data_IF_909360662893
#
_entry.id   IF_909360662893
#
_cell.length_a   1.000
_cell.length_b   1.000
_cell.length_c   1.000
_cell.angle_alpha   90.00
_cell.angle_beta   90.00
_cell.angle_gamma   90.00
#
_symmetry.space_group_name_H-M   'P 1'
#
loop_
_entity.id
_entity.type
_entity.pdbx_description
1 polymer ?
#
# COMPACT_ATOMS: atom_id res chain seq x y z
N UNK A 1 -4.67 -28.44 65.25
CA UNK A 1 -3.54 -28.42 65.55
C UNK A 1 -2.96 -27.80 63.99
N UNK A 2 -2.15 -27.06 63.98
CA UNK A 2 -1.48 -25.61 64.49
C UNK A 2 -1.66 -24.72 63.10
N UNK A 3 -3.12 -23.82 62.89
CA UNK A 3 -2.90 -22.22 63.81
C UNK A 3 -1.58 -21.75 63.75
N UNK A 4 -1.10 -20.65 63.25
CA UNK A 4 -0.33 -19.34 63.55
C UNK A 4 -0.86 -18.72 62.29
N UNK A 5 -1.16 -18.11 62.43
CA UNK A 5 -0.95 -16.17 61.47
C UNK A 5 -1.04 -15.13 62.19
N UNK A 6 -0.05 -14.52 61.98
CA UNK A 6 -0.08 -12.62 62.70
C UNK A 6 1.11 -12.21 61.84
N UNK A 7 1.30 -10.71 61.47
CA UNK A 7 0.29 -9.58 60.87
C UNK A 7 0.82 -8.46 61.57
N UNK A 8 0.17 -7.29 61.13
CA UNK A 8 0.51 -5.92 60.85
C UNK A 8 1.22 -5.28 59.99
N UNK A 9 0.47 -4.44 59.45
CA UNK A 9 -0.68 -3.53 59.16
C UNK A 9 -1.03 -2.42 58.00
N UNK A 10 -1.74 -1.95 57.83
CA UNK A 10 -2.73 -0.97 57.48
C UNK A 10 -2.43 -0.17 56.26
N UNK A 11 -2.95 -0.07 54.94
CA UNK A 11 -3.97 0.64 54.84
C UNK A 11 -3.94 2.12 54.40
N UNK A 12 -4.02 2.97 53.47
CA UNK A 12 -5.54 3.26 52.39
C UNK A 12 -5.08 3.97 51.18
N UNK A 13 -5.81 3.71 49.83
CA UNK A 13 -5.61 4.89 48.75
C UNK A 13 -4.68 4.46 47.84
N UNK A 14 -4.97 4.17 46.64
CA UNK A 14 -6.21 5.07 45.54
C UNK A 14 -5.76 4.49 44.19
N UNK A 15 -7.00 5.10 43.63
CA UNK A 15 -6.85 5.31 41.96
C UNK A 15 -6.11 4.61 41.10
N UNK A 16 -6.73 4.10 39.86
CA UNK A 16 -7.07 2.96 38.96
C UNK A 16 -5.90 3.46 37.82
N UNK A 17 -4.89 2.74 37.35
CA UNK A 17 -3.93 3.56 36.10
C UNK A 17 -4.36 1.84 35.21
N UNK A 18 -5.06 1.90 34.31
CA UNK A 18 -4.66 1.04 33.13
C UNK A 18 -3.65 1.85 32.72
N UNK A 19 -3.00 1.24 31.83
CA UNK A 19 -1.90 1.40 30.57
C UNK A 19 -0.78 0.94 31.31
N UNK A 20 0.33 0.41 30.90
CA UNK A 20 0.72 0.36 29.48
C UNK A 20 0.86 -1.36 29.08
N UNK A 21 0.15 -1.74 27.84
CA UNK A 21 0.89 -2.95 27.28
C UNK A 21 1.15 -2.61 26.38
N UNK A 22 2.88 -2.81 26.13
CA UNK A 22 3.83 -2.44 25.22
C UNK A 22 3.34 -3.07 24.18
N UNK A 23 2.29 -2.32 23.01
CA UNK A 23 2.86 -3.17 21.99
C UNK A 23 3.77 -2.74 21.25
N UNK A 24 4.40 -4.13 20.99
CA UNK A 24 5.28 -4.70 20.25
C UNK A 24 5.21 -4.11 18.79
N UNK A 25 5.19 -3.12 18.42
CA UNK A 25 5.56 -3.07 16.85
C UNK A 25 6.22 -3.62 16.53
N UNK A 26 5.58 -5.33 15.69
CA UNK A 26 6.10 -5.92 14.82
C UNK A 26 6.85 -5.09 13.70
N UNK A 27 8.53 -4.62 13.88
CA UNK A 27 8.82 -4.25 12.81
C UNK A 27 8.57 -4.70 11.33
N UNK A 28 7.42 -4.59 10.63
CA UNK A 28 6.87 -4.85 9.32
C UNK A 28 8.00 -5.58 8.85
N UNK A 29 7.39 -7.29 8.69
CA UNK A 29 9.02 -7.77 7.88
C UNK A 29 9.14 -7.74 6.48
N UNK A 30 10.44 -7.13 6.03
CA UNK A 30 11.09 -6.63 5.05
C UNK A 30 10.58 -7.60 3.94
N UNK A 31 9.90 -6.80 3.09
CA UNK A 31 9.28 -7.92 2.07
C UNK A 31 10.33 -8.02 0.59
N UNK A 32 10.49 -9.19 1.07
CA UNK A 32 11.21 -9.99 -0.30
C UNK A 32 10.32 -10.82 -1.18
N UNK A 33 10.38 -10.67 -2.62
CA UNK A 33 9.62 -11.31 -3.42
C UNK A 33 9.45 -12.98 -3.50
N UNK A 34 8.69 -13.48 -3.69
CA UNK A 34 8.48 -14.88 -3.58
C UNK A 34 10.35 -15.58 -3.82
N UNK A 35 10.83 -16.45 -3.23
CA UNK A 35 11.65 -17.40 -3.24
C UNK A 35 13.18 -16.65 -3.19
N UNK A 36 13.26 -15.02 -2.54
CA UNK A 36 13.72 -14.27 -2.60
C UNK A 36 14.34 -14.13 -0.92
N UNK A 37 15.69 -13.94 -0.51
CA UNK A 37 15.85 -14.21 0.83
C UNK A 37 16.49 -13.13 1.00
N UNK A 38 15.94 -12.41 2.35
CA UNK A 38 15.77 -11.12 3.39
C UNK A 38 18.01 -11.22 4.38
N UNK A 39 18.47 -10.10 3.48
CA UNK A 39 19.81 -9.77 3.96
C UNK A 39 20.03 -8.88 5.11
N UNK A 40 20.10 -9.14 6.38
CA UNK A 40 20.51 -7.89 7.66
C UNK A 40 22.05 -8.42 7.69
N UNK A 41 21.96 -6.98 8.45
CA UNK A 41 21.45 -5.63 8.48
C UNK A 41 21.07 -4.98 7.19
N UNK A 42 22.01 -5.07 6.14
CA UNK A 42 22.05 -4.55 4.79
C UNK A 42 21.02 -4.33 4.01
N UNK A 43 19.67 -4.52 4.54
CA UNK A 43 18.31 -4.60 3.86
C UNK A 43 18.37 -4.57 2.50
N UNK A 44 18.71 -5.81 2.09
CA UNK A 44 19.00 -6.08 1.01
C UNK A 44 18.01 -7.81 0.54
N UNK A 45 17.37 -7.65 -0.76
CA UNK A 45 17.10 -9.24 -0.88
C UNK A 45 17.92 -9.91 -2.71
N UNK A 46 18.22 -11.21 -1.98
CA UNK A 46 18.63 -11.91 -2.52
C UNK A 46 18.26 -13.23 -3.23
N UNK A 47 18.50 -13.16 -4.74
CA UNK A 47 18.47 -14.74 -5.49
C UNK A 47 19.06 -15.56 -5.96
N UNK A 48 19.27 -16.75 -5.38
CA UNK A 48 20.49 -17.55 -5.80
C UNK A 48 19.83 -18.11 -7.19
N UNK A 49 19.93 -17.66 -8.38
CA UNK A 49 19.68 -18.86 -9.23
C UNK A 49 20.38 -19.91 -9.41
N UNK A 50 19.28 -21.12 -9.77
CA UNK A 50 19.67 -22.05 -10.22
C UNK A 50 19.86 -22.96 -11.70
N UNK A 51 20.31 -21.78 -12.59
CA UNK A 51 20.49 -21.95 -13.91
C UNK A 51 22.56 -21.54 -13.71
N UNK A 52 23.13 -21.87 -14.93
CA UNK A 52 24.26 -21.27 -15.22
C UNK A 52 24.45 -20.55 -16.34
N UNK A 53 24.79 -19.47 -16.48
CA UNK A 53 24.88 -18.25 -17.89
C UNK A 53 26.44 -17.90 -17.37
N UNK A 54 26.27 -17.11 -18.75
CA UNK A 54 27.55 -16.55 -19.09
C UNK A 54 27.55 -14.67 -18.11
N UNK A 55 28.39 -14.49 -17.73
CA UNK A 55 28.30 -12.90 -16.72
C UNK A 55 27.36 -11.79 -17.61
N UNK A 56 27.07 -11.77 -18.85
CA UNK A 56 26.41 -10.60 -19.53
C UNK A 56 24.94 -11.04 -19.46
N UNK A 57 24.48 -12.56 -20.07
CA UNK A 57 23.26 -13.15 -19.72
C UNK A 57 22.32 -13.18 -18.19
N UNK A 58 23.68 -13.39 -17.13
CA UNK A 58 22.98 -13.39 -15.90
C UNK A 58 23.02 -12.06 -15.29
N UNK A 59 23.86 -10.92 -15.93
CA UNK A 59 23.05 -9.11 -15.81
C UNK A 59 21.40 -9.53 -16.12
N UNK A 60 21.13 -9.53 -16.82
CA UNK A 60 20.17 -9.52 -18.23
C UNK A 60 19.63 -10.25 -17.23
N UNK A 61 19.54 -11.86 -16.55
CA UNK A 61 18.37 -12.30 -15.93
C UNK A 61 18.61 -11.99 -14.76
N UNK A 62 19.05 -10.83 -13.76
CA UNK A 62 18.91 -10.23 -12.69
C UNK A 62 18.36 -8.92 -12.85
N UNK A 63 18.32 -8.33 -14.03
CA UNK A 63 17.71 -7.44 -14.55
C UNK A 63 16.56 -7.34 -14.86
N UNK A 64 15.48 -8.91 -15.70
CA UNK A 64 14.34 -9.27 -15.59
C UNK A 64 13.94 -9.89 -14.23
N UNK A 65 14.57 -9.77 -13.36
CA UNK A 65 13.39 -10.05 -12.27
C UNK A 65 13.85 -9.16 -11.20
N UNK A 66 13.51 -7.68 -11.22
CA UNK A 66 14.02 -6.51 -10.80
C UNK A 66 15.41 -6.49 -9.64
N UNK A 67 16.24 -6.96 -9.83
CA UNK A 67 17.56 -6.53 -9.48
C UNK A 67 19.07 -6.52 -10.31
N UNK A 68 20.02 -6.72 -9.90
CA UNK A 68 21.09 -6.44 -10.46
C UNK A 68 21.92 -8.28 -10.12
N UNK A 69 22.94 -8.40 -10.98
CA UNK A 69 23.99 -9.03 -10.10
C UNK A 69 24.62 -8.62 -8.92
N UNK A 70 24.60 -9.68 -7.93
CA UNK A 70 24.37 -8.89 -6.44
C UNK A 70 26.00 -7.99 -6.31
N UNK A 71 25.97 -7.03 -5.74
CA UNK A 71 27.19 -6.35 -5.21
C UNK A 71 27.16 -6.17 -4.06
N UNK A 72 28.23 -5.90 -3.15
CA UNK A 72 29.00 -6.78 -1.98
C UNK A 72 29.66 -4.91 -1.32
N UNK A 73 29.09 -4.98 -0.12
CA UNK A 73 29.29 -3.51 0.49
C UNK A 73 29.59 -3.90 1.77
N UNK A 74 29.73 -4.94 2.52
CA UNK A 74 30.34 -5.34 3.39
C UNK A 74 30.69 -6.75 4.34
N UNK A 75 31.92 -7.37 5.00
CA UNK A 75 32.01 -7.96 5.55
C UNK A 75 31.06 -9.18 6.11
N UNK A 76 30.05 -8.61 6.94
CA UNK A 76 28.48 -9.50 7.03
C UNK A 76 27.71 -9.82 5.55
N UNK A 77 27.74 -8.88 4.54
CA UNK A 77 26.91 -9.36 3.07
C UNK A 77 28.00 -10.58 2.33
N UNK A 78 29.14 -9.78 2.22
CA UNK A 78 29.78 -10.85 2.12
C UNK A 78 29.90 -12.31 2.79
N UNK A 79 29.72 -12.55 3.88
CA UNK A 79 29.66 -14.18 4.68
C UNK A 79 27.74 -14.46 4.56
N UNK A 80 27.04 -14.01 4.59
CA UNK A 80 25.70 -14.26 4.29
C UNK A 80 25.52 -14.86 2.64
N UNK A 81 26.27 -14.00 1.92
CA UNK A 81 25.84 -14.71 0.03
C UNK A 81 27.17 -15.73 0.09
N UNK A 82 27.80 -15.78 0.81
CA UNK A 82 28.51 -17.27 0.71
C UNK A 82 28.10 -18.34 1.58
N UNK A 83 27.25 -18.10 2.49
CA UNK A 83 26.14 -19.21 2.76
C UNK A 83 25.26 -19.51 2.14
N UNK A 84 24.27 -18.72 1.36
CA UNK A 84 23.57 -18.27 0.54
C UNK A 84 24.33 -19.66 -0.94
N UNK A 85 25.14 -19.20 -1.27
CA UNK A 85 25.95 -20.02 -2.74
C UNK A 85 26.19 -21.10 -1.98
N UNK A 86 26.82 -21.98 -0.70
CA UNK A 86 27.04 -22.83 -0.14
C UNK A 86 25.84 -23.48 -0.17
N UNK A 87 24.51 -23.38 0.41
CA UNK A 87 23.46 -24.00 0.36
C UNK A 87 22.63 -24.50 -1.00
N UNK A 88 23.28 -23.71 -2.13
CA UNK A 88 22.62 -24.30 -3.50
C UNK A 88 23.41 -24.87 -3.49
N UNK A 89 24.88 -24.66 -3.98
CA UNK A 89 25.75 -25.85 -4.38
C UNK A 89 27.22 -25.46 -4.15
N UNK A 90 28.00 -26.41 -3.32
CA UNK A 90 29.28 -25.83 -2.63
C UNK A 90 30.38 -26.12 -3.34
N UNK A 91 30.34 -26.50 -4.83
CA UNK A 91 31.41 -26.81 -5.57
C UNK A 91 31.26 -25.94 -6.69
N UNK A 92 30.70 -25.06 -6.66
CA UNK A 92 30.73 -24.33 -7.83
C UNK A 92 31.35 -23.04 -7.72
N UNK A 93 31.52 -21.98 -8.77
CA UNK A 93 31.87 -20.86 -8.77
C UNK A 93 30.55 -19.87 -9.02
N UNK A 94 30.30 -19.00 -8.50
CA UNK A 94 29.47 -17.87 -8.09
C UNK A 94 29.68 -16.42 -8.64
N UNK A 95 29.17 -15.92 -10.02
CA UNK A 95 29.03 -14.76 -10.23
C UNK A 95 28.50 -13.62 -9.43
N UNK A 96 28.74 -12.25 -9.54
CA UNK A 96 28.71 -11.13 -8.59
C UNK A 96 28.95 -10.04 -9.41
N UNK A 97 28.12 -8.98 -9.65
CA UNK A 97 27.99 -7.80 -10.06
C UNK A 97 29.62 -7.09 -10.47
N UNK A 98 30.51 -7.24 -9.85
CA UNK A 98 32.05 -7.16 -9.59
C UNK A 98 32.00 -7.27 -11.51
N UNK A 99 32.91 -6.30 -12.31
CA UNK A 99 33.36 -6.53 -13.58
C UNK A 99 33.67 -4.97 -13.78
N UNK A 100 34.92 -5.05 -14.97
CA UNK A 100 35.81 -3.93 -15.78
C UNK A 100 35.24 -4.08 -17.17
N UNK A 101 35.62 -2.57 -17.72
CA UNK A 101 34.76 -2.83 -18.91
C UNK A 101 35.40 -2.92 -20.23
N UNK A 102 37.15 -2.62 -19.97
CA UNK A 102 38.14 -3.43 -20.15
C UNK A 102 39.19 -3.22 -19.42
N UNK A 103 40.78 -3.82 -19.75
CA UNK A 103 41.58 -3.97 -19.59
C UNK A 103 42.11 -3.12 -18.59
N UNK A 104 41.69 -2.04 -19.05
CA UNK A 104 42.67 -0.35 -18.34
C UNK A 104 41.49 0.09 -17.20
N UNK A 105 40.35 -0.30 -17.01
CA UNK A 105 39.51 0.12 -16.28
C UNK A 105 39.52 -0.36 -14.86
N UNK A 106 39.14 0.32 -13.43
CA UNK A 106 39.00 -0.38 -12.58
C UNK A 106 37.36 -1.17 -12.21
N UNK A 107 37.63 -2.31 -11.77
CA UNK A 107 36.26 -3.08 -11.42
C UNK A 107 35.45 -2.34 -10.75
N UNK A 108 34.03 -2.29 -11.22
CA UNK A 108 33.19 -1.76 -10.93
C UNK A 108 31.66 -2.52 -10.51
N UNK A 109 30.58 -2.35 -9.79
CA UNK A 109 29.89 -2.70 -9.66
C UNK A 109 28.48 -2.44 -10.55
N UNK A 110 27.85 -3.55 -11.21
CA UNK A 110 26.91 -3.22 -12.23
C UNK A 110 25.84 -3.05 -11.97
N UNK A 111 25.31 -2.49 -10.68
CA UNK A 111 24.63 -1.75 -9.97
C UNK A 111 24.93 -0.34 -9.76
N UNK A 112 26.12 0.09 -10.34
CA UNK A 112 26.36 1.52 -9.31
C UNK A 112 27.01 1.46 -8.11
N UNK A 113 26.90 0.56 -7.18
CA UNK A 113 27.23 0.91 -6.05
C UNK A 113 29.14 1.14 -5.80
N UNK A 114 28.95 2.04 -4.91
CA UNK A 114 30.62 2.14 -4.61
C UNK A 114 31.46 1.07 -4.20
N UNK A 115 32.36 0.92 -4.91
CA UNK A 115 33.44 -0.56 -4.55
C UNK A 115 34.64 0.21 -3.24
N UNK A 116 33.89 0.22 -2.53
CA UNK A 116 34.75 0.42 -1.03
C UNK A 116 34.91 -0.62 -0.45
N UNK A 117 34.41 -2.09 -0.40
CA UNK A 117 34.73 -3.36 0.21
C UNK A 117 35.67 -4.25 -0.92
N UNK A 118 36.34 -5.13 -0.65
CA UNK A 118 36.99 -6.09 -1.28
C UNK A 118 37.34 -7.27 -0.65
N UNK A 119 36.81 -8.01 -1.40
CA UNK A 119 37.75 -9.69 -0.94
C UNK A 119 38.57 -10.53 -1.77
N UNK A 120 39.40 -9.49 -2.80
CA UNK A 120 40.20 -10.36 -3.44
C UNK A 120 40.98 -11.43 -2.74
N UNK A 121 40.97 -12.56 -3.25
CA UNK A 121 42.15 -13.53 -3.45
C UNK A 121 43.44 -13.05 -3.61
N UNK A 122 44.42 -13.47 -2.62
CA UNK A 122 45.95 -13.30 -2.58
C UNK A 122 46.35 -13.32 -4.03
N UNK A 123 46.95 -12.41 -4.52
CA UNK A 123 47.21 -12.37 -6.17
C UNK A 123 45.85 -12.28 -7.17
N UNK A 124 45.20 -11.81 -6.72
CA UNK A 124 43.65 -11.39 -7.39
C UNK A 124 43.73 -9.49 -7.43
N UNK A 125 43.19 -9.12 -8.38
CA UNK A 125 43.06 -9.39 -9.71
C UNK A 125 44.34 -9.63 -10.78
N UNK A 126 43.81 -10.57 -10.98
CA UNK A 126 45.07 -11.45 -12.52
C UNK A 126 45.27 -10.53 -13.78
N UNK A 127 46.04 -10.07 -14.29
CA UNK A 127 46.15 -9.59 -15.47
C UNK A 127 45.81 -10.87 -16.66
N UNK A 128 46.12 -12.19 -16.27
CA UNK A 128 46.03 -13.31 -17.26
C UNK A 128 44.38 -13.76 -17.10
N UNK A 129 43.65 -13.17 -16.03
CA UNK A 129 42.47 -12.96 -15.63
C UNK A 129 41.59 -12.39 -16.84
N UNK A 130 39.67 -12.81 -16.85
CA UNK A 130 39.30 -12.15 -17.50
C UNK A 130 38.67 -11.05 -16.43
N UNK A 131 37.56 -10.41 -17.54
CA UNK A 131 37.02 -8.91 -17.11
C UNK A 131 36.16 -9.49 -15.80
N UNK A 132 35.61 -10.29 -15.84
CA UNK A 132 34.03 -10.69 -14.83
C UNK A 132 34.37 -11.56 -13.66
N UNK A 133 33.86 -10.92 -12.67
CA UNK A 133 34.31 -11.46 -10.80
C UNK A 133 33.14 -12.60 -10.42
N UNK A 134 33.73 -13.93 -9.93
CA UNK A 134 32.85 -14.65 -8.75
C UNK A 134 34.09 -15.13 -8.19
N UNK A 135 33.50 -15.89 -7.01
CA UNK A 135 34.26 -16.30 -5.73
C UNK A 135 34.00 -17.80 -6.07
N UNK A 136 34.61 -18.45 -5.80
CA UNK A 136 34.57 -20.47 -6.06
C UNK A 136 34.26 -20.78 -4.36
N UNK A 137 32.71 -21.11 -3.67
CA UNK A 137 32.51 -21.70 -2.45
C UNK A 137 33.62 -22.83 -1.76
N UNK A 138 33.93 -22.38 -1.24
CA UNK A 138 34.80 -23.71 -0.12
C UNK A 138 34.81 -23.46 1.05
N UNK A 139 34.11 -23.25 2.00
CA UNK A 139 33.83 -23.21 3.42
C UNK A 139 34.44 -23.43 4.47
N UNK A 140 35.49 -23.10 5.04
CA UNK A 140 36.42 -23.35 6.01
C UNK A 140 37.61 -22.91 5.70
N UNK A 141 38.04 -23.00 4.75
CA UNK A 141 39.87 -23.35 3.57
C UNK A 141 39.57 -21.78 3.56
N UNK A 142 40.89 -21.66 3.58
CA UNK A 142 41.91 -20.12 3.40
C UNK A 142 41.97 -19.29 1.95
N UNK A 143 40.78 -20.25 1.37
CA UNK A 143 40.76 -19.97 -0.52
C UNK A 143 39.42 -19.16 -0.70
N UNK A 144 38.74 -18.63 0.42
CA UNK A 144 37.50 -17.68 0.37
C UNK A 144 37.60 -16.57 -0.50
N UNK A 145 37.50 -15.99 -1.53
CA UNK A 145 37.97 -14.61 -1.99
C UNK A 145 37.04 -14.35 -3.60
N UNK A 146 37.61 -12.82 -3.93
CA UNK A 146 37.02 -13.21 -5.39
C UNK A 146 38.24 -13.59 -6.73
N UNK A 147 37.78 -13.63 -7.57
CA UNK A 147 38.81 -13.88 -8.57
C UNK A 147 38.26 -13.27 -9.81
N UNK A 148 38.91 -12.96 -10.79
CA UNK A 148 38.66 -12.31 -12.22
C UNK A 148 38.90 -13.86 -13.00
N UNK A 149 37.78 -14.00 -14.21
CA UNK A 149 37.56 -15.27 -14.93
C UNK A 149 36.76 -14.40 -16.36
N UNK A 150 37.23 -15.46 -17.80
CA UNK A 150 36.55 -14.90 -18.38
C UNK A 150 35.30 -15.10 -18.18
N UNK A 151 34.76 -13.96 -18.78
CA UNK A 151 33.01 -13.45 -18.71
C UNK A 151 32.24 -14.76 -19.55
N UNK A 152 32.92 -15.06 -20.35
CA UNK A 152 31.96 -16.13 -21.01
C UNK A 152 31.41 -17.43 -20.77
N UNK A 153 32.06 -18.08 -19.42
CA UNK A 153 32.03 -19.01 -18.59
C UNK A 153 31.13 -19.01 -18.09
N UNK A 154 30.35 -19.95 -17.92
CA UNK A 154 28.91 -20.41 -17.44
C UNK A 154 29.15 -20.80 -15.96
N UNK A 155 28.72 -19.99 -15.21
CA UNK A 155 28.74 -20.25 -13.73
C UNK A 155 27.03 -19.76 -13.34
N UNK A 156 26.56 -20.42 -11.55
CA UNK A 156 25.72 -20.23 -11.06
C UNK A 156 26.00 -18.37 -10.59
N UNK A 157 24.74 -17.68 -10.22
CA UNK A 157 24.39 -16.48 -9.94
C UNK A 157 23.96 -15.74 -8.97
N UNK A 158 24.31 -14.90 -8.13
CA UNK A 158 23.21 -14.27 -6.80
C UNK A 158 22.68 -13.22 -8.03
N UNK A 159 21.63 -12.67 -7.51
CA UNK A 159 20.72 -11.48 -7.88
C UNK A 159 20.26 -10.53 -6.73
N UNK A 160 20.89 -9.14 -6.52
CA UNK A 160 20.50 -8.83 -5.31
C UNK A 160 19.55 -7.66 -5.63
N UNK A 161 18.67 -7.61 -5.37
CA UNK A 161 17.86 -5.87 -5.28
C UNK A 161 17.64 -5.59 -3.87
N UNK A 162 17.33 -3.80 -3.78
CA UNK A 162 16.82 -3.47 -1.96
C UNK A 162 16.29 -4.16 -1.92
N UNK A 163 15.87 -4.49 -0.59
CA UNK A 163 14.69 -5.32 0.02
C UNK A 163 13.41 -4.00 0.61
N UNK A 164 12.61 -4.13 -0.07
CA UNK A 164 11.18 -2.58 -0.01
C UNK A 164 11.09 -2.99 1.43
N UNK A 165 11.63 -1.81 1.38
CA UNK A 165 11.45 -1.33 3.29
C UNK A 165 11.06 -0.07 2.79
N UNK A 166 9.57 -0.69 2.07
CA UNK A 166 8.12 0.88 2.25
C UNK A 166 8.35 0.99 4.06
N UNK A 167 8.44 1.65 4.32
CA UNK A 167 8.04 2.68 5.94
C UNK A 167 6.81 2.72 5.84
N UNK A 168 6.06 1.60 6.52
CA UNK A 168 4.63 1.38 7.38
C UNK A 168 3.84 0.69 6.11
N UNK A 169 4.11 -0.36 5.09
CA UNK A 169 4.00 -0.96 3.74
C UNK A 169 2.45 -1.50 4.21
N UNK A 170 2.05 -1.78 5.32
CA UNK A 170 0.56 -2.40 5.67
C UNK A 170 0.47 -1.47 6.76
N UNK A 171 -0.81 -0.61 6.77
CA UNK A 171 -1.58 -0.36 7.78
C UNK A 171 -2.93 -0.47 8.04
N UNK A 172 -3.29 -0.51 9.08
CA UNK A 172 -5.12 -0.42 9.67
C UNK A 172 -4.95 0.93 11.32
N UNK A 173 -6.38 1.15 11.32
CA UNK A 173 -6.83 1.78 12.09
C UNK A 173 -7.13 2.86 12.25
N UNK A 174 -7.80 3.83 12.83
CA UNK A 174 -8.53 5.43 12.53
C UNK A 174 -7.52 6.48 11.87
N UNK A 175 -6.17 6.34 11.36
CA UNK A 175 -5.27 7.18 11.54
C UNK A 175 -3.56 6.81 11.28
N UNK A 176 -3.25 7.41 10.50
CA UNK A 176 -1.90 6.89 10.72
C UNK A 176 -0.99 7.60 9.54
N UNK A 177 0.30 7.05 9.16
CA UNK A 177 1.13 8.01 7.48
C UNK A 177 1.89 6.90 7.00
N UNK A 178 2.38 7.35 5.77
CA UNK A 178 2.85 6.48 4.80
C UNK A 178 3.77 7.79 4.30
N UNK A 179 5.57 6.98 4.04
CA UNK A 179 6.07 7.90 2.81
C UNK A 179 6.96 6.70 2.09
N UNK A 180 7.67 7.63 0.99
CA UNK A 180 8.46 6.91 0.78
C UNK A 180 9.47 6.70 1.00
N UNK A 181 10.53 5.68 1.04
CA UNK A 181 11.74 4.83 0.95
C UNK A 181 12.44 6.04 1.95
N UNK A 182 13.20 6.22 2.83
CA UNK A 182 14.50 7.52 3.40
C UNK A 182 13.82 8.54 3.72
N UNK A 183 12.64 8.44 3.19
CA UNK A 183 11.94 10.38 3.30
C UNK A 183 12.17 11.13 4.93
N UNK A 184 12.74 12.05 5.11
CA UNK A 184 12.63 13.51 4.21
C UNK A 184 13.93 13.35 3.10
N UNK A 185 14.77 12.12 3.53
CA UNK A 185 16.47 12.40 2.23
C UNK A 185 15.78 11.53 0.98
N UNK A 186 16.42 12.07 0.23
CA UNK A 186 16.38 11.32 -1.00
C UNK A 186 15.38 9.90 -1.21
N UNK A 187 14.57 9.26 -1.95
CA UNK A 187 14.17 7.82 -2.27
C UNK A 187 15.59 6.93 -2.70
N UNK A 188 15.26 5.95 -3.19
CA UNK A 188 16.62 4.83 -3.57
C UNK A 188 15.68 4.76 -5.19
N UNK A 189 16.56 4.45 -6.33
CA UNK A 189 16.29 3.96 -7.83
C UNK A 189 15.48 2.47 -7.32
N UNK A 190 15.09 2.14 -8.62
CA UNK A 190 14.42 1.07 -8.96
C UNK A 190 13.29 0.39 -8.01
N UNK A 191 12.41 1.36 -7.33
CA UNK A 191 11.66 1.07 -6.04
C UNK A 191 10.16 0.46 -7.10
N UNK A 192 9.85 -0.46 -6.04
CA UNK A 192 8.60 -0.75 -6.71
C UNK A 192 7.64 -0.91 -5.21
N UNK A 193 7.58 -0.09 -4.56
CA UNK A 193 6.50 0.04 -2.92
C UNK A 193 5.27 -0.30 -2.83
N UNK A 194 4.74 -0.97 -2.74
CA UNK A 194 2.94 -0.92 -2.23
C UNK A 194 3.00 -1.04 -1.40
N UNK A 195 2.04 0.33 -0.38
CA UNK A 195 1.39 0.21 0.46
C UNK A 195 0.01 0.12 0.32
N UNK A 196 -0.73 -0.93 1.84
CA UNK A 196 -1.83 -0.90 2.02
C UNK A 196 -2.59 -0.25 3.23
N UNK A 197 -3.53 0.73 2.64
CA UNK A 197 -4.46 1.16 4.08
C UNK A 197 -5.59 0.59 4.36
N UNK A 198 -6.14 0.04 5.24
CA UNK A 198 -7.40 -0.87 5.45
C UNK A 198 -7.50 -0.06 7.13
N UNK A 199 -8.69 0.56 6.56
CA UNK A 199 -9.86 0.78 7.88
C UNK A 199 -10.92 0.23 8.22
N UNK A 200 -11.65 0.05 9.29
CA UNK A 200 -13.04 -0.34 9.90
C UNK A 200 -13.84 -0.57 8.60
N UNK A 201 -14.70 -1.64 8.32
CA UNK A 201 -15.71 -2.01 7.53
C UNK A 201 -16.76 -0.93 7.90
N UNK A 202 -17.38 -0.04 6.71
CA UNK A 202 -18.12 0.77 7.15
C UNK A 202 -17.67 2.26 7.10
N UNK A 203 -15.92 2.51 6.93
CA UNK A 203 -15.40 3.66 6.98
C UNK A 203 -14.53 3.74 5.86
N UNK A 204 -13.71 4.87 5.55
CA UNK A 204 -13.14 5.16 3.95
C UNK A 204 -12.15 5.43 4.43
N UNK A 205 -11.10 5.49 3.82
CA UNK A 205 -9.57 6.43 3.64
C UNK A 205 -9.77 7.67 3.40
N UNK A 206 -9.62 8.58 3.84
CA UNK A 206 -8.95 10.00 3.21
C UNK A 206 -7.42 10.71 3.62
N UNK A 207 -6.70 10.21 2.19
CA UNK A 207 -5.39 10.47 2.01
C UNK A 207 -4.86 11.82 2.08
N UNK A 208 -4.17 12.69 2.52
CA UNK A 208 -3.29 14.01 2.32
C UNK A 208 -2.15 14.11 2.33
N UNK A 209 -1.07 14.97 1.32
CA UNK A 209 0.37 14.89 1.17
C UNK A 209 0.35 15.75 1.77
N UNK A 210 1.74 16.29 3.02
CA UNK A 210 2.24 17.59 3.33
C UNK A 210 3.68 17.97 2.29
N UNK A 211 4.05 16.83 1.76
CA UNK A 211 4.88 16.91 1.27
C UNK A 211 5.23 16.22 -0.04
N UNK A 212 5.30 16.57 -1.08
CA UNK A 212 5.42 15.81 -2.53
C UNK A 212 6.57 15.73 -3.79
N UNK A 213 7.63 15.15 -4.17
CA UNK A 213 8.67 15.85 -4.53
C UNK A 213 9.54 14.28 -5.50
N UNK A 214 8.96 14.24 -6.57
CA UNK A 214 9.41 13.08 -7.47
C UNK A 214 9.96 13.61 -8.88
N UNK A 215 10.52 12.27 -9.50
CA UNK A 215 11.27 12.78 -10.43
C UNK A 215 9.55 12.78 -11.56
N UNK A 216 9.82 14.13 -12.38
CA UNK A 216 8.60 14.27 -13.57
C UNK A 216 7.83 13.00 -14.39
N UNK A 217 9.07 12.00 -14.63
CA UNK A 217 9.08 11.60 -16.13
C UNK A 217 8.68 10.22 -15.97
N UNK A 218 9.78 9.40 -15.34
CA UNK A 218 9.61 7.52 -14.78
C UNK A 218 9.29 7.43 -13.44
N UNK A 219 9.31 8.35 -12.54
CA UNK A 219 8.94 7.80 -11.05
C UNK A 219 7.55 8.73 -10.78
N UNK A 220 6.63 7.35 -10.34
CA UNK A 220 5.03 7.39 -10.27
C UNK A 220 4.49 7.01 -8.92
N UNK A 221 3.89 8.10 -7.86
CA UNK A 221 3.06 7.41 -7.23
C UNK A 221 1.68 7.02 -7.35
N UNK A 222 1.32 5.76 -7.87
CA UNK A 222 -0.74 5.27 -8.16
C UNK A 222 -1.01 5.19 -6.84
N UNK A 223 -2.25 5.13 -7.13
CA UNK A 223 -3.14 5.46 -6.08
C UNK A 223 -4.58 4.38 -6.45
N UNK A 224 -5.17 4.00 -5.77
CA UNK A 224 -6.05 2.86 -6.03
C UNK A 224 -7.44 2.70 -5.19
N UNK A 225 -8.30 2.68 -5.90
CA UNK A 225 -9.68 2.70 -4.66
C UNK A 225 -9.92 1.65 -4.48
N UNK A 226 -9.40 0.67 -3.72
CA UNK A 226 -9.37 -0.79 -3.41
C UNK A 226 -7.74 -1.31 -2.31
N UNK A 227 -8.33 -2.98 -2.26
CA UNK A 227 -7.09 -3.24 -1.13
C UNK A 227 -5.77 -3.38 -2.37
N UNK A 228 -5.71 -3.70 -3.44
CA UNK A 228 -4.69 -3.52 -3.90
C UNK A 228 -4.63 -3.07 -5.56
N UNK A 229 -3.06 -3.23 -6.24
CA UNK A 229 -2.87 -2.63 -7.32
C UNK A 229 -3.42 -2.58 -8.57
N UNK A 230 -4.77 -3.75 -8.37
CA UNK A 230 -5.79 -4.07 -9.60
C UNK A 230 -6.97 -3.69 -9.96
N UNK A 231 -6.85 -2.39 -8.31
CA UNK A 231 -8.16 -1.48 -8.02
C UNK A 231 -8.24 -0.44 -9.19
N UNK A 232 -9.56 0.38 -9.01
CA UNK A 232 -9.81 1.24 -10.02
C UNK A 232 -8.85 2.75 -9.17
N UNK A 233 -8.40 3.04 -10.47
CA UNK A 233 -6.93 3.62 -10.09
C UNK A 233 -8.05 4.95 -9.47
N UNK A 234 -6.99 6.14 -8.35
CA UNK A 234 -7.53 7.18 -7.95
C UNK A 234 -6.97 8.44 -8.68
N UNK A 235 -5.54 8.44 -8.47
CA UNK A 235 -4.62 9.22 -8.85
C UNK A 235 -3.06 8.67 -9.72
N UNK A 236 -2.55 9.19 -10.28
CA UNK A 236 -0.95 9.10 -10.57
C UNK A 236 -0.28 10.31 -10.59
N UNK A 237 0.44 10.61 -9.53
CA UNK A 237 1.24 11.31 -9.08
C UNK A 237 3.12 11.36 -9.36
N UNK A 238 3.19 12.72 -10.07
CA UNK A 238 4.51 12.51 -10.56
C UNK A 238 5.16 14.05 -10.05
N UNK A 239 6.52 14.64 -10.14
CA UNK A 239 7.18 16.40 -9.89
C UNK A 239 6.60 16.51 -8.53
N UNK A 240 6.46 17.81 -8.76
CA UNK A 240 6.85 18.24 -7.00
C UNK A 240 6.06 19.25 -6.78
N UNK A 241 5.62 19.09 -5.20
CA UNK A 241 4.36 20.09 -4.82
C UNK A 241 4.93 20.43 -3.34
N UNK A 242 5.36 21.17 -2.81
CA UNK A 242 5.72 21.53 -1.91
C UNK A 242 4.93 22.08 -0.57
N UNK A 243 3.53 21.78 -0.83
CA UNK A 243 2.37 21.49 0.25
C UNK A 243 1.78 20.91 -0.18
N UNK A 244 1.99 19.35 -0.65
CA UNK A 244 1.13 18.25 -0.94
C UNK A 244 0.12 18.51 -1.93
N UNK A 245 -0.45 17.75 -2.29
CA UNK A 245 -1.43 17.65 -3.00
C UNK A 245 -2.96 18.45 -2.56
N UNK A 246 -3.57 19.75 -3.29
CA UNK A 246 -4.51 20.91 -2.00
C UNK A 246 -5.43 19.48 -1.65
N UNK A 247 -5.95 18.58 -2.93
CA UNK A 247 -7.13 18.00 -2.64
C UNK A 247 -6.76 16.66 -1.93
N UNK A 248 -8.02 16.36 -0.96
CA UNK A 248 -7.76 15.21 0.07
C UNK A 248 -8.43 13.83 -0.89
N UNK A 249 -7.83 12.85 -1.22
CA UNK A 249 -7.56 11.61 -1.95
C UNK A 249 -8.84 10.87 -1.19
N UNK A 250 -9.53 10.69 -1.45
CA UNK A 250 -10.50 9.74 -0.73
C UNK A 250 -11.38 8.17 -1.83
N UNK A 251 -10.92 7.00 -0.78
CA UNK A 251 -11.71 5.82 -1.45
C UNK A 251 -13.11 5.87 -1.19
N UNK A 252 -13.60 4.79 -1.94
CA UNK A 252 -14.93 4.36 -1.99
C UNK A 252 -15.47 3.55 -0.98
N UNK A 253 -14.68 2.48 -0.86
CA UNK A 253 -14.67 0.86 0.03
C UNK A 253 -13.58 1.39 1.39
N UNK A 254 -13.52 0.89 2.37
CA UNK A 254 -12.29 0.95 3.88
C UNK A 254 -11.10 0.61 3.12
N UNK A 255 -10.44 0.45 1.91
CA UNK A 255 -9.50 0.70 1.69
C UNK A 255 -8.55 0.95 0.66
N UNK A 256 -7.87 1.44 0.85
CA UNK A 256 -6.59 2.13 -0.45
C UNK A 256 -5.46 1.32 -0.89
N UNK A 257 -5.13 1.15 -1.75
CA UNK A 257 -3.48 0.61 -1.95
C UNK A 257 -2.92 2.06 -2.96
N UNK A 258 -1.98 2.15 -2.68
CA UNK A 258 -0.85 3.14 -3.27
C UNK A 258 0.52 2.34 -3.92
N UNK A 259 1.52 2.53 -4.83
CA UNK A 259 2.01 1.75 -5.36
C UNK A 259 2.91 3.23 -6.04
N UNK A 260 4.29 2.69 -5.02
CA UNK A 260 5.62 4.19 -5.67
C UNK A 260 6.82 3.43 -6.15
N UNK A 261 6.68 3.65 -7.55
CA UNK A 261 7.60 3.06 -9.06
C UNK A 261 8.38 3.75 -9.34
N UNK A 262 9.95 3.43 -9.46
CA UNK A 262 10.64 4.63 -9.77
C UNK A 262 11.65 4.14 -10.23
N UNK A 263 12.27 4.84 -11.41
CA UNK A 263 13.17 4.26 -12.36
C UNK A 263 15.35 4.20 -11.94
N UNK A 264 16.05 4.01 -12.81
CA UNK A 264 17.17 3.74 -12.62
C UNK A 264 18.39 4.91 -11.99
N UNK A 265 17.45 6.06 -12.02
CA UNK A 265 18.22 7.01 -12.07
C UNK A 265 17.13 8.46 -11.42
N UNK A 266 18.13 9.62 -10.85
CA UNK A 266 17.01 10.97 -10.56
C UNK A 266 16.13 11.03 -9.50
N UNK A 267 16.83 10.69 -8.28
CA UNK A 267 15.89 10.65 -7.15
C UNK A 267 15.74 11.81 -6.12
N UNK A 268 14.67 12.20 -5.88
CA UNK A 268 14.07 13.13 -4.87
C UNK A 268 13.44 12.98 -3.41
N UNK A 269 13.68 14.18 -2.93
CA UNK A 269 13.12 13.56 -1.36
C UNK A 269 11.99 12.92 -1.14
N UNK A 270 11.78 12.72 -1.99
CA UNK A 270 9.60 11.63 -2.40
C UNK A 270 8.67 12.40 -1.47
N UNK A 271 7.96 11.50 -0.91
CA UNK A 271 6.58 12.00 -0.22
C UNK A 271 6.22 11.75 0.99
N UNK A 272 5.48 12.19 1.46
CA UNK A 272 4.73 11.94 3.04
C UNK A 272 3.20 12.33 2.67
N UNK A 273 2.61 11.28 3.36
CA UNK A 273 1.47 11.24 3.25
C UNK A 273 0.15 11.21 4.81
N UNK A 274 -0.47 12.06 5.07
CA UNK A 274 -0.86 11.39 6.43
C UNK A 274 -2.47 10.53 5.72
N UNK A 275 -3.10 9.95 6.64
CA UNK A 275 -4.66 9.19 6.22
C UNK A 275 -5.39 9.38 7.63
N UNK A 276 -6.52 9.29 7.24
CA UNK A 276 -7.38 9.01 8.49
C UNK A 276 -8.68 8.77 7.78
N UNK A 277 -9.21 7.78 8.83
CA UNK A 277 -10.20 6.72 8.88
C UNK A 277 -11.70 8.13 9.09
N UNK A 278 -12.17 8.17 7.85
CA UNK A 278 -13.19 9.38 7.58
C UNK A 278 -14.63 8.31 8.28
N UNK A 279 -15.70 8.40 8.68
CA UNK A 279 -16.79 7.89 8.61
C UNK A 279 -17.09 8.25 6.70
N UNK A 280 -18.25 7.65 6.57
CA UNK A 280 -18.92 7.88 5.37
C UNK A 280 -19.47 9.31 6.11
N UNK A 281 -19.00 10.60 5.50
CA UNK A 281 -19.44 11.99 6.42
C UNK A 281 -21.15 11.56 5.85
N UNK A 282 -21.51 12.17 7.38
CA UNK A 282 -23.51 12.66 6.54
C UNK A 282 -23.06 13.82 6.19
N UNK A 283 -23.02 13.80 4.67
CA UNK A 283 -22.46 14.91 3.87
C UNK A 283 -23.28 15.82 4.16
N UNK A 284 -24.19 16.10 4.95
CA UNK A 284 -24.51 17.60 4.79
C UNK A 284 -26.34 16.80 3.56
N UNK A 285 -26.61 15.59 4.23
CA UNK A 285 -27.56 15.17 2.80
C UNK A 285 -28.56 15.92 3.63
N UNK A 286 -29.30 17.03 2.85
CA UNK A 286 -30.61 17.80 2.76
C UNK A 286 -31.67 17.01 3.68
N UNK A 287 -31.80 17.33 5.11
CA UNK A 287 -32.43 16.42 6.05
C UNK A 287 -32.39 14.64 5.91
N UNK A 288 -31.47 14.19 6.34
CA UNK A 288 -30.64 12.81 5.77
C UNK A 288 -30.96 12.02 6.64
N UNK A 289 -31.62 12.63 8.09
CA UNK A 289 -31.64 12.20 9.25
C UNK A 289 -33.64 12.59 9.48
N UNK A 290 -34.59 11.83 9.45
CA UNK A 290 -35.96 12.57 9.70
C UNK A 290 -36.92 11.59 10.19
N UNK A 291 -37.71 11.91 11.40
CA UNK A 291 -38.49 11.23 11.75
C UNK A 291 -39.91 11.59 12.03
N UNK A 292 -41.29 11.41 11.67
CA UNK A 292 -42.62 11.81 11.56
C UNK A 292 -43.63 10.88 10.65
N UNK A 293 -44.24 11.30 10.50
CA UNK A 293 -45.63 10.83 9.56
C UNK A 293 -45.01 11.23 7.91
N UNK A 294 -44.33 12.36 7.67
CA UNK A 294 -44.25 12.42 6.23
C UNK A 294 -42.77 13.44 6.43
N UNK A 295 -42.09 13.62 5.44
CA UNK A 295 -41.14 14.81 5.08
C UNK A 295 -40.32 14.73 3.49
N UNK A 296 -39.94 15.82 3.32
CA UNK A 296 -39.07 15.87 1.89
C UNK A 296 -37.74 15.40 1.93
N UNK A 297 -37.35 15.01 0.57
CA UNK A 297 -36.06 13.91 0.79
C UNK A 297 -35.29 14.65 -0.48
N UNK A 298 -33.97 15.04 -0.83
CA UNK A 298 -33.62 15.38 -2.22
C UNK A 298 -32.00 14.83 -2.14
N UNK A 299 -31.85 14.71 -3.29
CA UNK A 299 -30.18 14.82 -3.22
C UNK A 299 -29.11 15.89 -2.89
N UNK A 300 -28.43 16.08 -2.45
CA UNK A 300 -27.23 17.23 -1.98
C UNK A 300 -27.35 18.55 -3.29
N UNK A 301 -27.25 19.44 -3.61
CA UNK A 301 -27.29 20.72 -3.84
C UNK A 301 -28.42 21.20 -5.00
N UNK A 302 -29.19 19.86 -4.43
CA UNK A 302 -30.72 20.09 -5.59
C UNK A 302 -31.39 21.21 -5.42
N UNK A 303 -31.87 22.25 -6.36
CA UNK A 303 -32.52 21.94 -7.64
C UNK A 303 -31.01 21.77 -9.00
N UNK A 304 -29.75 22.23 -8.20
CA UNK A 304 -28.29 22.07 -9.33
C UNK A 304 -28.15 20.72 -8.54
N UNK A 305 -26.73 20.59 -9.26
CA UNK A 305 -26.55 18.84 -10.00
C UNK A 305 -25.51 18.54 -8.89
N UNK A 306 -25.69 17.15 -8.24
CA UNK A 306 -24.56 16.71 -7.12
C UNK A 306 -23.28 16.79 -7.48
N UNK A 307 -22.53 16.85 -6.39
CA UNK A 307 -21.22 17.12 -6.73
C UNK A 307 -20.68 15.23 -7.03
N UNK A 308 -19.64 14.75 -7.78
CA UNK A 308 -18.88 13.96 -7.90
C UNK A 308 -18.47 12.72 -6.47
N UNK A 309 -17.77 12.38 -6.61
CA UNK A 309 -17.52 10.96 -5.05
C UNK A 309 -18.26 11.47 -3.72
N UNK A 310 -19.73 11.59 -3.93
CA UNK A 310 -20.72 11.84 -2.70
C UNK A 310 -20.88 10.14 -2.07
N UNK A 311 -21.23 10.23 -1.02
CA UNK A 311 -21.73 9.00 -0.43
C UNK A 311 -22.86 9.52 0.68
N UNK A 312 -24.45 9.77 0.01
CA UNK A 312 -25.37 10.60 0.75
C UNK A 312 -26.05 8.82 1.38
N UNK A 313 -26.28 9.08 3.03
CA UNK A 313 -26.65 7.94 3.84
C UNK A 313 -28.05 8.86 3.92
N UNK A 314 -29.07 8.47 4.19
CA UNK A 314 -30.53 9.08 4.46
C UNK A 314 -31.12 7.18 5.29
N UNK A 315 -32.05 8.25 6.59
CA UNK A 315 -32.65 7.57 6.94
C UNK A 315 -33.92 8.12 7.65
N UNK A 316 -35.39 6.93 7.08
CA UNK A 316 -36.06 7.60 7.30
C UNK A 316 -37.09 6.78 8.70
N UNK A 317 -37.18 7.38 9.65
CA UNK A 317 -37.94 6.58 11.22
C UNK A 317 -39.49 7.10 10.60
N UNK A 318 -40.52 6.29 10.78
CA UNK A 318 -41.82 6.48 11.22
C UNK A 318 -41.85 6.27 12.75
N UNK A 319 -42.24 7.37 13.44
CA UNK A 319 -43.12 7.30 14.69
C UNK A 319 -43.59 5.90 14.83
N UNK A 320 -44.81 5.60 14.82
CA UNK A 320 -45.43 4.41 14.61
C UNK A 320 -44.31 3.40 14.23
N UNK A 321 -44.59 2.50 15.21
CA UNK A 321 -43.31 0.89 15.21
C UNK A 321 -44.30 -0.21 13.85
N UNK A 322 -45.68 0.06 14.14
CA UNK A 322 -46.66 -0.73 13.21
C UNK A 322 -46.55 -0.20 11.98
N UNK A 323 -45.80 1.31 11.50
CA UNK A 323 -46.03 1.67 10.08
C UNK A 323 -45.17 1.11 9.22
N UNK A 324 -45.32 1.60 7.69
CA UNK A 324 -44.64 1.31 6.51
C UNK A 324 -44.15 2.64 6.76
N UNK A 325 -42.61 2.93 5.47
CA UNK A 325 -42.53 4.02 4.93
C UNK A 325 -42.91 3.92 3.33
N UNK A 326 -43.88 4.52 2.85
CA UNK A 326 -43.70 4.94 0.95
C UNK A 326 -42.93 5.79 0.71
N UNK A 327 -41.59 6.07 -0.24
CA UNK A 327 -41.13 7.06 -0.51
C UNK A 327 -41.19 6.74 -2.08
N UNK A 328 -42.18 8.20 -2.28
CA UNK A 328 -42.16 9.09 -3.87
C UNK A 328 -41.36 9.81 -4.35
N UNK A 329 -40.39 9.73 -5.87
CA UNK A 329 -40.04 10.19 -6.52
C UNK A 329 -40.68 11.10 -7.81
N UNK A 330 -40.67 12.54 -6.89
CA UNK A 330 -40.95 13.75 -8.00
C UNK A 330 -40.46 13.93 -9.20
N UNK A 331 -39.06 13.70 -8.58
CA UNK A 331 -37.77 13.75 -9.96
C UNK A 331 -36.84 12.86 -9.43
N UNK A 332 -36.23 12.20 -10.78
CA UNK A 332 -34.89 11.18 -10.47
C UNK A 332 -34.35 11.71 -11.82
N UNK A 333 -33.03 12.00 -11.77
CA UNK A 333 -31.83 11.98 -13.01
C UNK A 333 -30.56 11.44 -12.25
N UNK A 334 -29.49 10.57 -12.68
CA UNK A 334 -28.22 9.84 -12.65
C UNK A 334 -27.90 9.47 -13.64
N UNK A 335 -26.40 9.47 -13.18
CA UNK A 335 -25.35 8.82 -14.46
C UNK A 335 -25.96 7.18 -14.42
N UNK A 336 -26.75 7.19 -15.45
CA UNK A 336 -27.33 5.34 -15.78
C UNK A 336 -26.16 3.96 -15.17
N UNK A 337 -24.86 4.10 -15.24
CA UNK A 337 -24.21 3.33 -15.22
C UNK A 337 -23.43 3.10 -13.60
N UNK A 338 -23.24 4.03 -12.93
CA UNK A 338 -21.95 4.24 -12.04
C UNK A 338 -22.82 5.47 -10.65
N UNK A 339 -23.62 6.15 -10.65
CA UNK A 339 -23.99 7.02 -10.18
C UNK A 339 -25.52 6.07 -9.40
N UNK A 340 -25.43 5.54 -8.64
CA UNK A 340 -26.67 4.54 -7.84
C UNK A 340 -27.36 5.03 -6.26
N UNK A 341 -28.98 5.67 -6.29
CA UNK A 341 -29.42 5.32 -5.17
C UNK A 341 -30.05 4.09 -4.53
N UNK A 342 -29.69 3.29 -3.58
CA UNK A 342 -30.12 2.27 -3.25
C UNK A 342 -30.63 2.21 -1.91
N UNK A 343 -32.07 1.58 -2.00
CA UNK A 343 -33.03 1.42 -0.80
C UNK A 343 -33.02 0.13 0.13
N UNK A 344 -32.99 0.41 1.47
CA UNK A 344 -32.85 -0.70 2.24
C UNK A 344 -34.03 -0.67 3.22
N UNK A 345 -34.48 -2.32 3.31
CA UNK A 345 -35.56 -2.08 4.07
C UNK A 345 -35.40 -2.49 6.04
N UNK A 346 -35.12 -1.69 6.22
CA UNK A 346 -34.52 -1.30 7.75
C UNK A 346 -33.47 -0.22 7.68
N UNK A 347 -32.56 0.05 9.57
CA UNK A 347 -32.22 0.64 9.52
C UNK A 347 -30.53 1.08 9.25
N UNK A 348 -29.86 -0.14 8.62
CA UNK A 348 -28.70 0.57 7.92
C UNK A 348 -28.72 -0.02 6.33
N UNK A 349 -27.54 0.03 5.83
CA UNK A 349 -27.29 -0.43 4.15
C UNK A 349 -26.84 -2.00 4.71
N UNK A 350 -26.94 -2.87 5.50
CA UNK A 350 -26.73 -4.10 5.52
C UNK A 350 -28.39 -4.67 5.50
N UNK A 351 -29.36 -3.81 5.40
CA UNK A 351 -30.69 -4.21 5.86
C UNK A 351 -31.10 -5.30 4.23
N UNK A 352 -32.35 -5.89 4.12
CA UNK A 352 -32.29 -6.57 2.81
C UNK A 352 -32.72 -4.52 1.87
N UNK A 353 -32.28 -5.18 0.44
CA UNK A 353 -31.75 -4.41 -0.32
C UNK A 353 -33.95 -4.28 -0.92
N UNK A 354 -34.07 -3.16 -0.73
CA UNK A 354 -35.61 -2.84 -1.94
C UNK A 354 -35.65 -2.76 -3.32
N UNK A 355 -34.52 -1.35 -3.76
CA UNK A 355 -33.95 -1.38 -4.65
C UNK A 355 -32.84 -0.55 -5.34
N UNK A 356 -31.96 -1.07 -5.84
CA UNK A 356 -30.81 0.39 -6.55
C UNK A 356 -31.82 0.82 -8.02
N UNK A 357 -31.50 2.28 -7.70
CA UNK A 357 -31.74 3.34 -9.27
C UNK A 357 -30.40 3.92 -9.36
N UNK A 358 -30.65 4.20 -10.85
CA UNK A 358 -29.84 5.07 -11.63
C UNK A 358 -30.40 5.51 -12.60
N UNK A 359 -29.71 6.09 -13.43
CA UNK A 359 -30.50 6.68 -14.77
C UNK A 359 -31.78 8.01 -14.59
N UNK A 360 -32.52 7.77 -15.49
CA UNK A 360 -34.31 8.73 -15.16
C UNK A 360 -35.00 7.69 -14.96
N UNK A 361 -35.85 8.39 -14.22
CA UNK A 361 -37.27 7.45 -13.32
C UNK A 361 -38.30 8.15 -13.78
N UNK A 362 -39.52 7.86 -14.07
CA UNK A 362 -40.79 8.85 -14.26
C UNK A 362 -41.20 9.17 -12.79
N UNK A 363 -41.33 10.51 -12.52
CA UNK A 363 -42.01 10.84 -11.95
C UNK A 363 -43.24 10.47 -11.00
N UNK A 364 -43.37 10.41 -9.99
CA UNK A 364 -44.49 9.13 -8.92
C UNK A 364 -44.28 8.27 -8.55
N UNK A 365 -42.85 7.84 -9.29
CA UNK A 365 -42.30 5.97 -9.22
C UNK A 365 -42.30 5.99 -7.41
N UNK A 366 -42.67 5.64 -6.65
CA UNK A 366 -42.70 4.81 -5.61
C UNK A 366 -42.51 3.35 -5.33
N UNK A 367 -41.64 3.39 -3.90
CA UNK A 367 -41.16 2.11 -2.89
C UNK A 367 -41.67 2.13 -1.63
N UNK A 368 -41.66 1.02 -1.22
CA UNK A 368 -42.09 0.72 0.44
C UNK A 368 -41.81 -0.35 1.15
N UNK A 369 -41.44 0.41 2.44
CA UNK A 369 -40.56 -0.72 3.49
C UNK A 369 -41.53 -1.74 3.80
N UNK A 370 -40.89 -2.61 4.57
CA UNK A 370 -42.09 -3.68 5.40
C UNK A 370 -42.17 -3.34 6.85
N UNK A 371 -40.82 -2.12 7.05
CA UNK A 371 -40.81 -2.04 8.28
C UNK A 371 -40.84 -0.66 8.91
N UNK A 372 -41.03 0.12 9.80
CA UNK A 372 -40.75 1.52 10.35
C UNK A 372 -39.75 2.16 10.31
N UNK A 373 -38.63 2.01 9.52
CA UNK A 373 -37.31 2.36 9.09
C UNK A 373 -36.91 1.79 7.85
N UNK A 374 -36.25 3.09 6.86
CA UNK A 374 -35.96 2.71 5.54
C UNK A 374 -34.40 3.36 5.30
N UNK A 375 -33.72 2.98 4.80
CA UNK A 375 -32.51 3.41 4.74
C UNK A 375 -32.27 3.45 3.10
N UNK A 376 -31.43 4.47 2.93
CA UNK A 376 -31.15 4.89 1.36
C UNK A 376 -30.00 5.48 1.61
N UNK A 377 -28.76 4.84 0.67
CA UNK A 377 -27.62 5.41 0.04
C UNK A 377 -27.54 6.14 -0.99
N UNK A 378 -26.97 7.38 -1.44
CA UNK A 378 -26.74 7.94 -3.07
C UNK A 378 -25.74 8.07 -2.96
N UNK A 379 -25.01 6.90 -3.78
CA UNK A 379 -23.69 6.83 -4.14
C UNK A 379 -22.74 7.61 -5.40
N UNK A 380 -22.26 8.29 -5.62
CA UNK A 380 -21.69 9.07 -6.89
C UNK A 380 -20.48 8.64 -6.99
N UNK A 381 -20.03 8.24 -8.46
CA UNK A 381 -18.97 8.03 -9.23
C UNK A 381 -17.80 9.34 -9.16
N UNK A 382 -16.38 8.89 -9.89
CA UNK A 382 -15.89 10.32 -10.03
C UNK A 382 -15.85 11.70 -10.91
N UNK A 383 -16.77 11.38 -11.83
CA UNK A 383 -16.93 11.76 -13.21
C UNK A 383 -18.94 11.99 -13.60
N UNK A 384 -18.83 12.87 -14.49
CA UNK A 384 -20.28 12.63 -14.66
C UNK A 384 -21.38 13.06 -14.19
N UNK A 385 -22.26 14.38 -13.60
CA UNK A 385 -23.25 15.01 -12.40
C UNK A 385 -24.16 15.13 -12.72
N UNK A 386 -25.65 14.99 -12.56
CA UNK A 386 -26.69 15.12 -12.97
C UNK A 386 -27.52 16.26 -11.52
N UNK A 387 -29.01 16.52 -11.96
CA UNK A 387 -29.65 17.13 -10.85
C UNK A 387 -29.54 16.19 -9.66
N UNK A 388 -29.74 14.59 -9.80
CA UNK A 388 -30.21 14.15 -8.84
C UNK A 388 -31.98 13.95 -8.41
N UNK A 389 -32.01 13.97 -7.79
CA UNK A 389 -33.70 13.28 -6.75
C UNK A 389 -34.22 14.73 -6.05
N UNK A 390 -35.25 14.77 -6.55
CA UNK A 390 -36.24 15.32 -5.49
C UNK A 390 -37.51 14.21 -4.89
N UNK A 391 -37.95 13.74 -3.50
CA UNK A 391 -38.47 12.87 -3.38
C UNK A 391 -39.64 13.44 -1.86
N UNK A 392 -40.79 12.64 -1.43
CA UNK A 392 -41.15 13.02 -0.52
C UNK A 392 -41.43 11.59 -0.11
N UNK A 393 -41.72 11.46 1.48
CA UNK A 393 -42.06 10.04 1.91
C UNK A 393 -43.38 10.28 2.85
N UNK A 394 -44.10 9.00 3.02
CA UNK A 394 -44.87 9.31 4.10
C UNK A 394 -45.29 7.66 4.65
N UNK A 395 -45.68 7.97 6.49
CA UNK A 395 -45.97 6.57 7.08
C UNK A 395 -47.38 6.45 6.40
N UNK A 396 -47.53 4.89 6.19
CA UNK A 396 -48.25 4.07 5.76
C UNK A 396 -48.94 3.66 6.92
N UNK A 397 -50.19 2.69 6.81
CA UNK A 397 -50.49 1.61 8.02
C UNK A 397 -49.74 0.11 7.09
#
# INVERSE_FOLDING_TARGET
MLIAALYICALVFGASEATNADLIVEDTQPNCPTGWQYGSPFKSCYFMASQSLNWPDAQVACENIGGNLASISSSQEYAFLIRLAYAANPLYMTWIGLHAINNMSPFQWADGTPANYSKWLQGQPSDFGGLCVGWRTTYGDNSDGWRNIACESQQQFICKQSAEYCPNGAQSGSSGSVSSSNYPKNYENNLNCIYQIVVQAGLRVNLTFDDFDTETTYDRLYIFDGPNIQSPSLKNLTGHSPKGWNDSIQSSGNSMALFFHTDSTNTFRGWHANWAAISLNESFCPNGQQSGYTGPLTSPNYPNNYDNRLDCLYRITSTSKLARIRITFDYFYTESCCDKLTLYDGPTIHSPQIKTLSGTMPGGTNYTSTGYVMTLLFHTDYSVNYKGFSASWISVA
#
